data_IF_762748913216
#
_entry.id   IF_762748913216
#
_cell.length_a   1.000
_cell.length_b   1.000
_cell.length_c   1.000
_cell.angle_alpha   90.00
_cell.angle_beta   90.00
_cell.angle_gamma   90.00
#
_symmetry.space_group_name_H-M   'P 1'
#
loop_
_entity.id
_entity.type
_entity.pdbx_description
1 polymer ?
#
# COMPACT_ATOMS: atom_id res chain seq x y z
N UNK A 1 -18.87 0.68 -57.80
CA UNK A 1 -18.86 0.88 -56.69
C UNK A 1 -17.21 0.00 -56.71
N UNK A 2 -16.69 1.11 -55.36
CA UNK A 2 -15.14 0.91 -54.54
C UNK A 2 -15.08 2.29 -53.73
N UNK A 3 -16.14 2.69 -52.97
CA UNK A 3 -15.19 4.25 -51.89
C UNK A 3 -16.07 3.76 -50.34
N UNK A 4 -15.55 2.93 -50.09
CA UNK A 4 -15.97 2.96 -48.05
C UNK A 4 -14.76 1.88 -47.70
N UNK A 5 -13.49 2.07 -47.66
CA UNK A 5 -12.31 1.22 -46.76
C UNK A 5 -11.32 2.28 -46.90
N UNK A 6 -11.52 3.44 -46.60
CA UNK A 6 -11.08 4.68 -45.86
C UNK A 6 -11.08 4.72 -43.71
N UNK A 7 -11.72 4.20 -43.59
CA UNK A 7 -12.16 4.80 -42.25
C UNK A 7 -11.78 3.93 -41.16
N UNK A 8 -11.56 2.51 -41.32
CA UNK A 8 -11.19 1.26 -40.52
C UNK A 8 -9.64 1.66 -40.14
N UNK A 9 -9.20 2.09 -40.51
CA UNK A 9 -7.23 2.39 -40.23
C UNK A 9 -7.21 2.96 -39.04
N UNK A 10 -8.18 3.91 -39.12
CA UNK A 10 -7.64 5.55 -37.90
C UNK A 10 -8.33 5.18 -36.37
N UNK A 11 -8.96 4.32 -36.25
CA UNK A 11 -10.04 3.82 -35.04
C UNK A 11 -9.08 3.07 -33.81
N UNK A 12 -8.30 2.63 -34.29
CA UNK A 12 -7.52 1.50 -33.64
C UNK A 12 -6.34 1.85 -32.84
N UNK A 13 -5.77 3.30 -32.82
CA UNK A 13 -4.60 3.66 -31.74
C UNK A 13 -4.53 3.83 -31.05
N UNK A 14 -5.67 4.18 -29.86
CA UNK A 14 -6.42 5.10 -29.32
C UNK A 14 -6.38 4.52 -27.49
N UNK A 15 -6.69 3.31 -27.92
CA UNK A 15 -6.75 2.23 -26.28
C UNK A 15 -5.76 1.60 -26.00
N UNK A 16 -4.28 2.39 -25.45
CA UNK A 16 -3.87 1.75 -24.89
C UNK A 16 -2.60 2.42 -23.82
N UNK A 17 -2.90 3.99 -24.33
CA UNK A 17 -1.69 4.41 -23.09
C UNK A 17 -2.02 5.58 -22.17
N UNK A 18 -2.72 5.02 -21.12
CA UNK A 18 -3.68 5.72 -20.12
C UNK A 18 -3.28 4.75 -18.54
N UNK A 19 -2.14 3.91 -18.44
CA UNK A 19 -1.41 3.64 -17.62
C UNK A 19 -0.23 4.07 -17.21
N UNK A 20 -0.43 5.43 -16.63
CA UNK A 20 1.02 6.14 -15.87
C UNK A 20 1.63 5.25 -15.43
N UNK A 21 3.04 5.65 -15.24
CA UNK A 21 3.80 4.62 -14.23
C UNK A 21 2.95 4.90 -12.87
N UNK A 22 2.87 3.61 -12.20
CA UNK A 22 2.51 3.57 -10.80
C UNK A 22 3.29 3.98 -10.08
N UNK A 23 3.45 5.72 -9.43
CA UNK A 23 4.77 5.73 -8.92
C UNK A 23 5.36 4.90 -7.91
N UNK A 24 6.81 4.78 -8.73
CA UNK A 24 8.15 4.42 -8.39
C UNK A 24 8.82 4.94 -6.88
N UNK A 25 8.28 6.25 -6.31
CA UNK A 25 8.09 7.03 -5.09
C UNK A 25 8.06 6.64 -3.95
N UNK A 26 6.73 5.85 -3.90
CA UNK A 26 5.54 4.84 -3.06
C UNK A 26 6.18 3.54 -2.61
N UNK A 27 7.55 3.09 -3.34
CA UNK A 27 8.22 1.63 -2.78
C UNK A 27 8.67 1.88 -1.81
N UNK A 28 9.97 3.72 -1.79
CA UNK A 28 10.67 4.02 -1.10
C UNK A 28 10.67 4.02 0.99
N UNK A 29 8.84 4.37 0.93
CA UNK A 29 8.14 4.89 1.84
C UNK A 29 8.03 3.71 2.81
N UNK A 30 7.98 2.38 2.49
CA UNK A 30 7.25 0.81 3.24
C UNK A 30 9.03 0.66 4.42
N UNK A 31 8.40 0.41 5.70
CA UNK A 31 8.99 -0.02 6.71
C UNK A 31 8.43 -1.00 7.60
N UNK A 32 9.17 -1.85 7.47
CA UNK A 32 9.21 -3.09 8.56
C UNK A 32 8.82 -2.67 9.93
N UNK A 33 8.18 -2.95 11.04
CA UNK A 33 7.61 -2.80 12.38
C UNK A 33 8.14 -3.95 13.22
N UNK A 34 8.72 -3.98 13.92
CA UNK A 34 8.90 -4.76 15.15
C UNK A 34 8.42 -4.12 16.64
N UNK A 35 7.22 -4.49 16.92
CA UNK A 35 7.22 -4.27 18.36
C UNK A 35 7.08 -5.55 19.73
N UNK A 36 7.21 -5.42 20.53
CA UNK A 36 7.09 -6.28 21.89
C UNK A 36 5.61 -5.82 22.73
N UNK A 37 4.99 -6.89 22.84
CA UNK A 37 3.38 -6.30 23.47
C UNK A 37 3.33 -6.68 25.13
N UNK A 38 2.64 -6.25 25.68
CA UNK A 38 2.59 -7.20 26.69
C UNK A 38 1.19 -6.30 27.51
N UNK A 39 -0.32 -6.84 26.96
CA UNK A 39 -1.13 -6.71 27.53
C UNK A 39 -1.65 -6.75 29.08
N UNK A 40 -2.55 -6.46 29.55
CA UNK A 40 -3.30 -6.40 30.97
C UNK A 40 -3.76 -7.77 31.08
N UNK A 41 -3.89 -8.62 31.72
CA UNK A 41 -4.91 -9.46 32.22
C UNK A 41 -6.04 -8.88 32.32
N UNK A 42 -7.25 -9.47 31.37
CA UNK A 42 -8.36 -8.65 31.36
C UNK A 42 -9.16 -8.98 32.44
N UNK A 43 -9.46 -10.06 33.64
CA UNK A 43 -9.81 -10.52 34.44
C UNK A 43 -8.91 -10.23 35.53
N UNK A 44 -8.21 -9.79 35.67
CA UNK A 44 -7.16 -9.06 36.97
C UNK A 44 -6.14 -8.18 36.21
N UNK A 45 -6.72 -6.82 36.34
CA UNK A 45 -6.27 -5.35 35.52
C UNK A 45 -5.14 -5.30 36.21
N UNK A 46 -4.38 -5.52 37.61
CA UNK A 46 -3.24 -5.40 38.24
C UNK A 46 -2.25 -6.17 37.92
N UNK A 47 -3.01 -7.07 36.90
CA UNK A 47 -1.27 -8.57 36.59
C UNK A 47 -1.02 -7.78 34.65
N UNK A 48 0.10 -8.32 34.26
CA UNK A 48 0.34 -8.63 32.86
C UNK A 48 0.47 -10.00 32.63
N UNK A 49 0.16 -9.98 31.31
CA UNK A 49 0.54 -11.55 30.68
C UNK A 49 2.40 -11.63 30.23
N UNK A 50 2.15 -12.52 29.55
CA UNK A 50 3.56 -12.52 29.24
C UNK A 50 4.03 -11.56 28.18
N UNK A 51 4.85 -11.20 27.80
CA UNK A 51 5.37 -10.38 26.47
C UNK A 51 5.11 -11.17 25.28
N UNK A 52 4.76 -10.68 23.89
CA UNK A 52 5.34 -11.65 23.29
C UNK A 52 5.48 -10.73 21.61
N UNK A 53 5.90 -10.60 20.65
CA UNK A 53 6.36 -10.17 19.53
C UNK A 53 5.27 -10.26 18.55
N UNK A 54 5.48 -8.88 18.02
CA UNK A 54 4.38 -8.54 16.43
C UNK A 54 4.88 -8.12 15.62
N UNK A 55 5.33 -8.51 14.41
CA UNK A 55 5.77 -8.08 13.24
C UNK A 55 4.67 -7.41 12.18
N UNK A 56 4.79 -5.55 12.26
CA UNK A 56 3.65 -5.17 11.13
C UNK A 56 4.79 -4.29 9.77
N UNK A 57 3.91 -3.50 9.62
CA UNK A 57 4.46 -2.98 8.00
C UNK A 57 3.68 -1.23 8.34
N UNK A 58 4.59 -0.53 8.20
CA UNK A 58 4.09 0.78 8.13
C UNK A 58 4.61 1.84 7.10
N UNK A 59 4.14 3.21 6.47
CA UNK A 59 4.33 3.97 5.58
C UNK A 59 4.82 5.19 6.73
N UNK A 60 6.13 5.44 5.92
CA UNK A 60 6.96 6.64 6.34
C UNK A 60 6.08 7.91 5.84
N UNK A 61 5.79 9.11 6.41
CA UNK A 61 4.95 10.12 6.24
C UNK A 61 6.08 11.30 6.37
N UNK A 62 5.77 12.50 5.68
CA UNK A 62 6.92 13.74 5.72
C UNK A 62 6.95 14.27 7.84
N UNK A 63 7.87 14.49 7.56
CA UNK A 63 8.27 15.09 9.38
C UNK A 63 8.64 13.89 9.58
N UNK A 64 9.27 12.64 9.26
CA UNK A 64 9.70 11.59 10.32
C UNK A 64 8.67 10.51 10.81
N UNK A 65 7.23 10.68 10.58
CA UNK A 65 5.92 9.84 11.43
C UNK A 65 6.10 8.65 10.59
N UNK A 66 5.46 7.51 11.02
CA UNK A 66 5.29 6.29 10.70
C UNK A 66 3.58 6.36 10.90
N UNK A 67 2.65 5.80 9.99
CA UNK A 67 2.03 5.36 9.82
C UNK A 67 1.78 4.04 9.68
N UNK A 68 0.99 3.27 11.36
CA UNK A 68 1.10 1.91 11.19
C UNK A 68 -0.52 1.87 12.00
N UNK A 69 -1.13 0.26 11.58
CA UNK A 69 -2.23 -0.15 12.14
C UNK A 69 -2.47 -0.43 13.47
N UNK A 70 -3.41 0.00 14.00
CA UNK A 70 -3.14 0.45 15.76
C UNK A 70 -3.36 -1.38 16.20
#
# INVERSE_FOLDING_TARGET
>A
MNRLWGIFLFGWVSIGMAAGPADETSRGSLVRIRASIQPYDQFRPWQKKAPFGLNGTGVVLPGGKVLATA
#
